data_IF_688659976598
#
_entry.id   IF_688659976598
#
_cell.length_a   1.000
_cell.length_b   1.000
_cell.length_c   1.000
_cell.angle_alpha   90.00
_cell.angle_beta   90.00
_cell.angle_gamma   90.00
#
_symmetry.space_group_name_H-M   'P 1'
#
loop_
_entity.id
_entity.type
_entity.pdbx_description
1 polymer ?
#
# COMPACT_ATOMS: atom_id res chain seq x y z
N UNK A 1 -20.04 14.97 -7.36
CA UNK A 1 -20.46 16.17 -6.50
C UNK A 1 -21.70 16.71 -5.94
N UNK A 2 -21.59 16.95 -4.99
CA UNK A 2 -22.80 17.29 -4.26
C UNK A 2 -22.90 18.53 -3.38
N UNK A 3 -24.89 19.35 -3.40
CA UNK A 3 -24.65 20.40 -2.99
C UNK A 3 -24.48 21.58 -4.09
N UNK A 4 -24.55 22.58 -3.48
CA UNK A 4 -24.39 23.80 -4.76
C UNK A 4 -23.07 25.54 -3.84
N UNK A 5 -22.72 25.82 -4.72
CA UNK A 5 -21.91 27.02 -4.28
C UNK A 5 -20.65 26.83 -2.97
N UNK A 6 -20.71 27.35 -1.97
CA UNK A 6 -19.48 27.26 -1.22
C UNK A 6 -19.55 25.90 -0.04
N UNK A 7 -20.93 25.35 -0.43
CA UNK A 7 -21.07 24.06 0.05
C UNK A 7 -21.36 22.62 -0.30
N UNK A 8 -20.48 23.26 -1.65
CA UNK A 8 -19.97 22.37 -2.94
C UNK A 8 -19.29 21.23 -2.36
N UNK A 9 -19.50 19.56 -2.34
CA UNK A 9 -17.88 18.70 -1.83
C UNK A 9 -18.29 17.63 -3.33
N UNK A 10 -16.93 16.68 -2.62
CA UNK A 10 -17.59 15.70 -3.81
C UNK A 10 -17.20 14.57 -2.72
N UNK A 11 -18.53 13.35 -3.19
CA UNK A 11 -18.73 12.64 -2.53
C UNK A 11 -19.49 11.89 -3.10
N UNK A 12 -19.39 9.80 -2.96
CA UNK A 12 -20.60 9.21 -3.75
C UNK A 12 -22.17 9.81 -3.69
N UNK A 13 -22.77 9.26 -4.79
CA UNK A 13 -24.24 9.10 -4.65
C UNK A 13 -24.72 9.14 -3.42
N UNK A 14 -25.60 10.00 -3.10
CA UNK A 14 -26.71 10.22 -1.90
C UNK A 14 -25.66 10.23 -0.54
N UNK A 15 -23.94 10.91 -0.79
CA UNK A 15 -23.43 10.63 0.41
C UNK A 15 -23.18 9.80 1.22
N UNK A 16 -23.16 8.70 0.28
CA UNK A 16 -22.61 7.24 1.25
C UNK A 16 -21.60 7.56 1.75
N UNK A 17 -20.91 5.98 2.44
CA UNK A 17 -19.92 6.09 2.91
C UNK A 17 -18.97 5.71 1.44
N UNK A 18 -17.75 5.88 1.51
CA UNK A 18 -16.78 5.24 0.40
C UNK A 18 -16.67 3.73 0.42
N UNK A 19 -16.58 3.16 1.40
CA UNK A 19 -16.76 1.00 1.44
C UNK A 19 -18.12 0.58 0.84
N UNK A 20 -19.30 1.66 1.14
CA UNK A 20 -20.85 0.88 0.63
C UNK A 20 -20.56 1.54 -1.19
N UNK A 21 -19.70 2.14 -0.95
CA UNK A 21 -19.90 2.94 -2.76
C UNK A 21 -19.21 1.72 -3.74
N UNK A 22 -19.51 2.20 -4.86
CA UNK A 22 -18.74 1.38 -6.59
C UNK A 22 -17.04 1.43 -6.35
N UNK A 23 -16.58 3.27 -5.34
CA UNK A 23 -15.00 3.01 -5.41
C UNK A 23 -14.51 2.35 -4.68
N UNK A 24 -13.14 1.89 -5.60
CA UNK A 24 -12.21 0.86 -5.56
C UNK A 24 -11.09 1.43 -4.29
N UNK A 25 -11.14 2.55 -4.12
CA UNK A 25 -9.61 3.21 -3.50
C UNK A 25 -8.67 2.89 -4.34
N UNK A 26 -8.70 3.44 -5.26
CA UNK A 26 -7.38 3.43 -6.29
C UNK A 26 -6.72 4.67 -6.13
N UNK A 27 -6.87 5.87 -5.49
CA UNK A 27 -6.34 6.80 -5.50
C UNK A 27 -6.41 7.85 -6.78
N UNK A 28 -6.53 7.56 -7.84
CA UNK A 28 -6.69 8.58 -8.56
C UNK A 28 -7.49 9.92 -9.16
N UNK A 29 -8.84 9.77 -8.11
CA UNK A 29 -9.00 11.34 -7.78
C UNK A 29 -8.36 12.11 -6.73
N UNK A 30 -7.67 11.45 -5.94
CA UNK A 30 -6.47 12.00 -5.53
C UNK A 30 -5.16 12.41 -5.95
N UNK A 31 -4.70 12.13 -6.81
CA UNK A 31 -3.69 12.06 -7.71
C UNK A 31 -4.13 12.89 -8.83
N UNK A 32 -5.30 13.30 -8.99
CA UNK A 32 -5.61 14.27 -10.62
C UNK A 32 -6.52 15.28 -9.91
N UNK A 33 -6.79 15.51 -8.39
CA UNK A 33 -7.52 16.64 -7.67
C UNK A 33 -6.82 17.87 -8.35
N UNK A 34 -7.17 19.04 -8.92
CA UNK A 34 -6.67 20.22 -9.30
C UNK A 34 -6.40 20.94 -8.16
N UNK A 35 -6.95 20.98 -7.14
CA UNK A 35 -7.15 22.11 -6.20
C UNK A 35 -6.37 21.41 -4.38
N UNK A 36 -6.14 20.29 -4.99
CA UNK A 36 -5.90 19.54 -3.85
C UNK A 36 -6.89 19.18 -2.64
N UNK A 37 -7.99 19.20 -3.02
CA UNK A 37 -9.26 19.02 -2.25
C UNK A 37 -9.65 17.73 -2.20
N UNK A 38 -9.30 16.93 -2.55
CA UNK A 38 -8.75 15.37 -2.35
C UNK A 38 -7.99 15.07 -1.80
N UNK A 39 -7.19 14.60 -0.86
CA UNK A 39 -6.10 14.25 -0.23
C UNK A 39 -6.50 12.10 0.25
N UNK A 40 -5.59 11.38 0.37
CA UNK A 40 -5.30 10.13 1.57
C UNK A 40 -4.98 10.61 2.78
N UNK A 41 -5.84 10.17 3.53
CA UNK A 41 -4.73 9.98 4.96
C UNK A 41 -4.05 9.80 5.33
N UNK A 42 -3.51 11.13 6.21
CA UNK A 42 -1.91 11.40 6.50
C UNK A 42 -1.74 11.06 8.27
N UNK A 43 -0.95 10.38 8.39
CA UNK A 43 -0.94 9.62 8.99
C UNK A 43 0.41 9.87 10.06
N UNK A 44 1.29 11.24 9.21
CA UNK A 44 2.67 12.01 9.67
C UNK A 44 2.71 12.26 11.42
N UNK A 45 1.46 12.59 11.32
CA UNK A 45 1.86 13.64 13.05
C UNK A 45 1.72 12.15 14.00
N UNK A 46 0.84 10.71 13.74
CA UNK A 46 0.90 9.50 14.38
C UNK A 46 2.10 9.15 14.44
N UNK A 47 2.95 9.33 13.26
CA UNK A 47 4.55 8.84 13.33
C UNK A 47 5.19 9.60 14.19
N UNK A 48 5.04 10.95 14.21
CA UNK A 48 5.93 11.77 14.65
C UNK A 48 6.02 11.45 16.58
N UNK A 49 4.94 11.54 16.56
CA UNK A 49 4.18 10.99 18.48
C UNK A 49 4.83 9.55 18.76
N UNK A 50 4.99 8.84 18.00
CA UNK A 50 5.61 7.00 18.13
C UNK A 50 7.22 7.22 18.26
N UNK A 51 7.71 8.06 17.20
CA UNK A 51 9.25 8.57 17.45
C UNK A 51 9.52 9.60 18.47
N UNK A 52 8.57 10.18 19.12
CA UNK A 52 8.85 10.53 20.74
C UNK A 52 8.99 9.58 21.62
N UNK A 53 8.38 9.04 21.69
CA UNK A 53 8.02 7.60 22.43
C UNK A 53 8.63 6.49 22.74
N UNK A 54 10.05 6.86 23.84
CA UNK A 54 11.49 6.09 24.23
C UNK A 54 10.85 4.78 24.46
N UNK A 55 9.59 4.80 24.89
CA UNK A 55 8.83 3.45 25.71
C UNK A 55 8.96 2.12 24.35
N UNK A 56 8.88 3.13 23.16
CA UNK A 56 8.28 1.84 22.08
C UNK A 56 9.38 1.85 20.81
N UNK A 57 9.67 0.73 20.32
CA UNK A 57 10.96 0.32 18.86
C UNK A 57 10.03 0.61 17.77
N UNK A 58 9.89 2.01 17.04
CA UNK A 58 8.90 2.19 16.25
C UNK A 58 10.35 1.79 14.94
N UNK A 59 9.74 0.67 14.05
CA UNK A 59 10.06 0.19 12.64
C UNK A 59 9.59 0.76 11.76
N UNK A 60 10.46 0.62 10.47
CA UNK A 60 9.79 1.42 9.07
C UNK A 60 10.14 0.38 7.77
N UNK A 61 9.78 0.34 6.99
CA UNK A 61 9.78 -0.16 5.57
C UNK A 61 9.55 0.61 5.08
N UNK A 62 9.95 0.46 3.52
CA UNK A 62 10.29 1.41 2.36
C UNK A 62 9.74 1.12 1.22
N UNK A 63 8.78 1.25 0.50
CA UNK A 63 8.01 0.44 -0.40
C UNK A 63 9.20 0.90 -2.16
N UNK A 64 9.30 0.19 -2.75
CA UNK A 64 10.15 -0.24 -3.81
C UNK A 64 10.08 1.49 -4.84
N UNK A 65 9.50 1.87 -5.03
CA UNK A 65 9.22 2.76 -5.75
C UNK A 65 9.45 4.10 -5.21
N UNK A 66 9.48 4.18 -3.96
CA UNK A 66 10.03 5.30 -2.88
C UNK A 66 11.32 5.70 -3.54
N UNK A 67 12.20 4.83 -3.70
CA UNK A 67 14.03 4.72 -3.99
C UNK A 67 13.79 5.21 -4.73
N UNK A 68 13.23 5.39 -5.85
CA UNK A 68 13.59 6.10 -7.03
C UNK A 68 12.69 7.54 -7.55
N UNK A 69 11.56 7.51 -6.94
CA UNK A 69 11.01 8.49 -7.21
C UNK A 69 10.89 9.98 -6.23
N UNK A 70 11.61 9.56 -4.97
CA UNK A 70 11.85 10.65 -3.84
C UNK A 70 12.67 11.53 -4.40
N UNK A 71 13.75 10.96 -5.07
CA UNK A 71 15.04 11.86 -5.11
C UNK A 71 14.66 13.16 -5.98
N UNK A 72 13.36 12.80 -6.70
CA UNK A 72 13.33 14.51 -7.68
C UNK A 72 12.46 14.94 -6.58
N UNK A 73 12.34 15.27 -5.91
CA UNK A 73 11.62 16.17 -4.62
C UNK A 73 12.85 17.06 -3.61
N UNK A 74 14.44 16.27 -4.20
CA UNK A 74 15.26 16.82 -3.79
C UNK A 74 16.51 17.58 -4.68
N UNK A 75 16.55 17.58 -6.21
CA UNK A 75 16.98 17.81 -7.28
C UNK A 75 17.89 16.69 -7.53
N UNK A 76 17.62 15.62 -7.43
CA UNK A 76 18.41 14.31 -8.03
C UNK A 76 17.68 14.34 -9.58
N UNK A 77 18.05 13.54 -10.32
CA UNK A 77 17.90 13.17 -11.46
C UNK A 77 16.78 12.36 -11.78
N UNK A 78 15.92 12.07 -12.31
CA UNK A 78 14.83 11.75 -12.59
C UNK A 78 15.45 9.73 -12.71
N UNK A 79 14.95 8.97 -11.43
CA UNK A 79 15.07 7.97 -11.46
C UNK A 79 16.18 7.14 -10.31
N UNK A 80 16.63 8.48 -9.92
CA UNK A 80 18.20 7.85 -9.12
C UNK A 80 17.73 6.86 -8.39
N UNK A 81 18.58 5.98 -7.80
CA UNK A 81 18.29 5.12 -6.65
C UNK A 81 18.66 5.43 -5.30
N UNK A 82 18.05 6.05 -4.67
CA UNK A 82 18.45 6.82 -3.07
C UNK A 82 18.32 5.40 -2.10
N UNK A 83 18.33 4.41 -2.22
CA UNK A 83 18.01 3.60 -0.91
C UNK A 83 18.74 3.84 0.22
N UNK A 84 19.91 4.16 -0.49
CA UNK A 84 21.04 4.08 1.02
C UNK A 84 21.25 5.48 1.64
N UNK A 85 20.64 6.67 1.05
CA UNK A 85 20.58 7.76 1.56
C UNK A 85 19.16 7.77 2.34
N UNK A 86 18.18 7.26 2.08
CA UNK A 86 16.23 7.09 2.10
C UNK A 86 16.58 6.22 3.74
N UNK A 87 17.77 5.51 4.01
CA UNK A 87 17.89 4.75 5.25
C UNK A 87 18.20 5.60 6.31
N UNK A 88 19.54 6.16 5.66
CA UNK A 88 20.31 7.03 6.45
C UNK A 88 19.63 8.16 7.04
N UNK A 89 18.69 8.74 6.57
CA UNK A 89 17.51 9.52 7.13
C UNK A 89 16.93 9.21 7.80
N UNK A 90 16.49 7.90 7.38
CA UNK A 90 15.21 7.13 8.48
C UNK A 90 15.82 7.05 10.06
N UNK A 91 17.21 6.36 9.96
CA UNK A 91 17.61 5.83 10.97
C UNK A 91 17.86 7.61 11.60
N UNK A 92 17.85 8.79 11.22
CA UNK A 92 18.69 9.85 11.94
C UNK A 92 17.22 10.70 11.90
N UNK A 93 16.13 10.54 11.59
CA UNK A 93 14.46 10.86 12.09
C UNK A 93 13.74 10.25 13.44
N UNK A 94 15.28 9.00 13.78
CA UNK A 94 14.95 8.16 14.95
C UNK A 94 13.67 6.71 14.53
N UNK A 95 14.03 6.15 14.01
CA UNK A 95 13.34 4.41 13.60
C UNK A 95 14.64 3.60 14.11
N UNK A 96 14.09 3.18 14.81
CA UNK A 96 15.01 1.93 15.71
C UNK A 96 15.68 1.09 14.34
N UNK A 97 14.53 0.51 13.66
CA UNK A 97 15.22 -0.30 12.51
C UNK A 97 14.61 0.14 11.41
N UNK A 98 15.00 0.30 9.85
CA UNK A 98 14.64 0.33 8.34
C UNK A 98 14.98 -0.79 7.83
N UNK A 99 13.96 -1.67 7.42
CA UNK A 99 13.22 -2.80 6.60
C UNK A 99 13.48 -2.63 5.18
N UNK A 100 13.76 -3.38 4.18
CA UNK A 100 13.63 -3.41 2.80
C UNK A 100 12.10 -4.62 2.47
N UNK A 101 11.13 -3.69 1.64
CA UNK A 101 10.44 -4.44 1.43
C UNK A 101 10.41 -5.44 0.34
N UNK A 102 11.79 -5.04 -0.54
CA UNK A 102 11.94 -6.24 -1.38
C UNK A 102 11.80 -7.66 -0.25
N UNK A 103 12.58 -7.81 0.66
CA UNK A 103 12.68 -9.14 1.46
C UNK A 103 10.76 -9.71 1.93
N UNK A 104 10.14 -8.82 1.89
CA UNK A 104 8.90 -9.43 1.91
C UNK A 104 8.51 -9.89 0.43
N UNK A 105 8.52 -9.10 -0.74
CA UNK A 105 8.35 -9.82 -1.85
C UNK A 105 9.07 -10.93 -2.52
N UNK A 106 10.50 -11.24 -1.40
CA UNK A 106 10.78 -12.38 -2.20
C UNK A 106 9.92 -13.89 -1.20
N UNK A 107 9.49 -13.00 -0.05
CA UNK A 107 8.86 -14.38 0.93
C UNK A 107 7.82 -14.66 -0.06
N UNK A 108 6.83 -13.51 -0.48
CA UNK A 108 5.80 -13.14 -1.06
C UNK A 108 5.79 -14.08 -2.90
N UNK A 109 7.38 -14.35 -3.25
CA UNK A 109 7.69 -15.41 -4.70
C UNK A 109 7.35 -16.48 -3.84
N UNK A 110 7.88 -16.95 -2.84
CA UNK A 110 7.84 -17.94 -2.52
C UNK A 110 6.79 -19.24 -2.31
N UNK A 111 5.94 -18.32 -1.34
CA UNK A 111 4.41 -18.33 -0.77
C UNK A 111 3.82 -18.85 -2.42
N UNK A 112 3.90 -17.38 -2.81
CA UNK A 112 2.37 -17.56 -4.15
C UNK A 112 2.98 -18.66 -5.18
N UNK A 113 4.43 -19.00 -5.70
CA UNK A 113 4.60 -19.94 -6.64
C UNK A 113 4.42 -21.43 -6.23
N UNK A 114 4.41 -21.35 -4.44
CA UNK A 114 4.44 -22.76 -4.07
C UNK A 114 2.34 -22.89 -4.01
N UNK A 115 1.79 -21.98 -4.17
CA UNK A 115 0.20 -21.99 -4.42
C UNK A 115 -0.23 -22.34 -5.52
N UNK A 116 0.48 -21.65 -6.33
CA UNK A 116 0.22 -21.87 -7.69
C UNK A 116 0.54 -23.31 -8.04
N UNK A 117 1.69 -23.80 -7.71
CA UNK A 117 1.96 -25.12 -8.07
C UNK A 117 1.29 -26.30 -8.04
N UNK A 118 0.47 -25.58 -6.33
CA UNK A 118 -0.47 -26.94 -5.28
C UNK A 118 -1.93 -26.57 -6.65
N UNK A 119 -2.40 -25.46 -7.20
CA UNK A 119 -3.48 -25.26 -7.59
C UNK A 119 -2.92 -25.70 -9.07
N UNK A 120 -1.84 -25.38 -9.76
CA UNK A 120 -1.82 -26.23 -10.83
C UNK A 120 -1.99 -27.95 -11.22
N UNK A 121 -1.23 -28.70 -10.28
CA UNK A 121 -1.16 -30.03 -9.74
C UNK A 121 -2.65 -30.58 -10.04
N UNK A 122 -3.45 -29.85 -9.17
CA UNK A 122 -4.97 -30.01 -8.75
C UNK A 122 -5.84 -29.69 -9.86
N UNK A 123 -5.42 -29.22 -10.70
CA UNK A 123 -6.32 -28.10 -12.15
C UNK A 123 -7.34 -27.26 -10.79
N UNK A 124 -7.60 -26.45 -9.99
CA UNK A 124 -7.93 -25.98 -9.31
C UNK A 124 -7.91 -24.38 -9.28
N UNK A 125 -9.10 -23.95 -9.22
CA UNK A 125 -9.01 -22.31 -9.11
C UNK A 125 -7.59 -21.38 -9.91
N UNK A 126 -8.01 -21.76 -11.46
CA UNK A 126 -7.01 -21.22 -12.40
C UNK A 126 -7.65 -20.69 -13.08
N UNK A 127 -7.66 -19.30 -13.95
CA UNK A 127 -6.19 -18.74 -13.37
C UNK A 127 -5.79 -18.20 -12.18
N UNK A 128 -4.94 -17.91 -11.58
CA UNK A 128 -4.72 -17.93 -10.21
C UNK A 128 -4.12 -16.27 -10.28
N UNK A 129 -4.63 -15.36 -9.93
CA UNK A 129 -4.21 -13.69 -9.41
C UNK A 129 -3.91 -13.56 -8.46
N UNK A 130 -2.80 -12.59 -8.65
CA UNK A 130 -1.60 -11.95 -7.31
C UNK A 130 -2.73 -10.83 -6.46
N UNK A 131 -3.28 -10.82 -5.11
CA UNK A 131 -3.84 -10.53 -4.01
C UNK A 131 -2.92 -8.84 -3.21
N UNK A 132 -1.79 -8.42 -4.14
CA UNK A 132 -1.13 -7.68 -3.40
C UNK A 132 -1.74 -6.16 -3.70
N UNK A 133 -2.71 -6.16 -4.18
CA UNK A 133 -3.21 -4.51 -4.70
C UNK A 133 -4.18 -4.66 -4.12
N UNK A 134 -4.90 -3.65 -2.74
CA UNK A 134 -6.06 -3.35 -2.45
C UNK A 134 -6.66 -3.16 -3.24
N UNK A 135 -6.72 -2.37 -3.70
CA UNK A 135 -7.66 -1.72 -5.09
C UNK A 135 -7.93 -2.62 -5.98
N UNK A 136 -7.60 -3.46 -6.29
CA UNK A 136 -7.26 -4.69 -7.05
C UNK A 136 -8.37 -6.07 -6.43
N UNK A 137 -8.20 -6.17 -5.23
CA UNK A 137 -8.97 -6.59 -4.22
C UNK A 137 -10.39 -6.50 -3.96
N UNK A 138 -10.52 -5.25 -3.54
CA UNK A 138 -11.79 -4.02 -3.68
C UNK A 138 -12.62 -4.36 -4.87
N UNK A 139 -11.85 -4.30 -6.05
CA UNK A 139 -12.28 -4.23 -7.36
C UNK A 139 -12.99 -5.91 -7.74
N UNK A 140 -12.62 -6.87 -7.52
CA UNK A 140 -12.54 -7.89 -7.39
C UNK A 140 -14.50 -7.96 -6.70
N UNK A 141 -14.27 -7.57 -5.23
CA UNK A 141 -15.45 -8.13 -4.55
C UNK A 141 -16.46 -7.54 -5.21
N UNK A 142 -16.18 -6.52 -5.34
CA UNK A 142 -17.39 -5.21 -5.81
C UNK A 142 -18.08 -5.84 -7.22
N UNK A 143 -17.20 -6.12 -8.30
CA UNK A 143 -17.60 -6.38 -9.24
C UNK A 143 -17.69 -7.81 -9.90
N UNK A 144 -16.84 -8.71 -9.69
CA UNK A 144 -16.39 -9.67 -9.68
C UNK A 144 -16.27 -10.70 -8.81
N UNK A 145 -17.54 -10.75 -7.84
CA UNK A 145 -17.36 -12.08 -6.50
C UNK A 145 -17.13 -13.67 -7.19
N UNK A 146 -17.46 -13.54 -7.89
CA UNK A 146 -17.02 -15.28 -8.61
C UNK A 146 -15.62 -15.56 -8.89
N UNK A 147 -14.88 -14.50 -8.94
CA UNK A 147 -13.37 -14.57 -9.18
C UNK A 147 -12.63 -14.53 -7.97
N UNK A 148 -13.41 -14.48 -7.08
CA UNK A 148 -12.39 -14.36 -5.14
C UNK A 148 -11.65 -15.21 -5.26
N UNK A 149 -11.91 -16.93 -5.69
CA UNK A 149 -11.53 -18.18 -5.09
C UNK A 149 -10.36 -17.75 -5.69
N UNK A 150 -10.04 -16.96 -7.10
CA UNK A 150 -8.71 -17.18 -8.08
C UNK A 150 -7.84 -16.22 -7.61
N UNK A 151 -7.90 -15.80 -6.28
CA UNK A 151 -7.07 -14.67 -5.70
C UNK A 151 -5.95 -15.04 -5.01
N UNK A 152 -4.90 -15.53 -5.20
CA UNK A 152 -3.72 -15.77 -4.04
C UNK A 152 -4.56 -15.52 -3.02
N UNK A 153 -3.62 -16.93 -2.01
CA UNK A 153 -4.27 -16.04 -0.39
C UNK A 153 -3.16 -15.60 0.01
N UNK A 154 -2.26 -15.33 0.04
CA UNK A 154 -0.61 -14.81 0.50
C UNK A 154 -0.98 -13.09 0.77
N UNK A 155 -0.26 -12.88 2.21
CA UNK A 155 -0.02 -11.06 2.26
C UNK A 155 0.90 -10.59 1.24
N UNK A 156 0.12 -9.59 1.22
CA UNK A 156 1.44 -8.19 -0.09
C UNK A 156 2.51 -8.67 0.76
N UNK A 157 3.59 -8.03 -0.14
CA UNK A 157 4.96 -7.87 0.66
C UNK A 157 4.98 -7.22 2.09
N UNK A 158 4.62 -6.19 1.76
CA UNK A 158 4.42 -5.17 3.28
C UNK A 158 3.80 -5.46 4.66
N UNK A 159 2.99 -6.34 4.20
CA UNK A 159 1.93 -7.04 5.56
C UNK A 159 3.10 -8.18 5.64
N UNK A 160 3.53 -8.75 4.80
CA UNK A 160 4.35 -9.98 5.00
C UNK A 160 5.91 -9.56 6.05
N UNK A 161 6.68 -8.42 5.60
CA UNK A 161 7.41 -7.35 6.48
C UNK A 161 6.83 -7.55 7.79
N UNK A 162 5.49 -6.86 8.23
CA UNK A 162 5.54 -5.91 9.16
C UNK A 162 5.03 -7.35 10.14
N UNK A 163 4.62 -8.44 9.49
CA UNK A 163 3.96 -10.14 10.21
C UNK A 163 5.48 -10.36 10.84
N UNK A 164 6.37 -10.49 10.14
CA UNK A 164 7.86 -10.89 10.30
C UNK A 164 8.29 -10.06 11.39
N UNK A 165 8.29 -8.41 11.77
CA UNK A 165 9.21 -7.51 12.21
C UNK A 165 8.61 -7.42 13.63
N UNK A 166 6.96 -7.91 13.64
CA UNK A 166 6.20 -7.87 15.30
C UNK A 166 6.01 -9.20 15.53
N UNK A 167 7.13 -10.39 15.24
CA UNK A 167 7.26 -11.90 15.87
C UNK A 167 8.64 -12.05 16.08
N UNK A 168 9.53 -11.66 15.32
CA UNK A 168 11.09 -11.41 15.78
C UNK A 168 11.51 -10.31 16.27
#
# INVERSE_FOLDING_TARGET
>A
MLQRGIRTHISPAADENLADSPCIKCGQCAAHCPTGAITDYDTTAQVWDLLKNQEQVTVVQIAPAVRVALGEEFGFDFGSNLTGKIYAALRKLGFAKVFDTNFGADLTIIEEATEFVKRFKEKDNLPMFTSCCPAWVDYLEKYYPEMLPHLSSCKSPHEMVGAIAKTY
#
